data_IF_032111203133
#
_entry.id   IF_032111203133
#
_cell.length_a   1.000
_cell.length_b   1.000
_cell.length_c   1.000
_cell.angle_alpha   90.00
_cell.angle_beta   90.00
_cell.angle_gamma   90.00
#
_symmetry.space_group_name_H-M   'P 1'
#
loop_
_entity.id
_entity.type
_entity.pdbx_description
1 polymer ?
#
# COMPACT_ATOMS: atom_id res chain seq x y z
N UNK A 1 10.91 -14.03 -34.73
CA UNK A 1 9.88 -13.19 -34.64
C UNK A 1 9.70 -12.33 -35.92
N UNK A 2 8.74 -11.69 -36.78
CA UNK A 2 8.54 -11.27 -38.06
C UNK A 2 9.32 -10.28 -38.36
N UNK A 3 9.70 -9.27 -37.37
CA UNK A 3 10.14 -8.02 -37.32
C UNK A 3 11.62 -7.95 -37.69
N UNK A 4 12.38 -9.65 -36.52
CA UNK A 4 13.61 -9.73 -36.92
C UNK A 4 13.92 -10.39 -38.40
N UNK A 5 13.12 -10.78 -38.75
CA UNK A 5 13.83 -11.43 -40.22
C UNK A 5 13.84 -9.72 -41.38
N UNK A 6 14.24 -8.34 -41.01
CA UNK A 6 14.26 -7.20 -41.57
C UNK A 6 15.78 -7.23 -41.10
N UNK A 7 16.87 -6.36 -42.27
CA UNK A 7 17.76 -6.15 -41.59
C UNK A 7 17.93 -4.81 -40.58
N UNK A 8 18.84 -4.78 -39.95
CA UNK A 8 19.20 -3.43 -38.66
C UNK A 8 19.01 -2.29 -39.32
N UNK A 9 17.75 -1.58 -38.43
CA UNK A 9 17.24 -0.39 -38.94
C UNK A 9 16.22 -0.25 -40.30
N UNK A 10 16.13 -1.74 -40.66
CA UNK A 10 14.72 -1.59 -41.23
C UNK A 10 13.23 -1.55 -40.69
N UNK A 11 12.55 -0.39 -40.96
CA UNK A 11 11.12 -0.16 -40.68
C UNK A 11 10.05 -1.15 -41.85
N UNK A 12 9.32 -2.09 -41.02
CA UNK A 12 8.02 -2.65 -42.03
C UNK A 12 7.03 -1.12 -41.84
N UNK A 13 6.49 -1.13 -42.95
CA UNK A 13 4.89 -0.42 -43.16
C UNK A 13 3.98 -1.48 -42.53
N UNK A 14 3.08 -1.02 -41.46
CA UNK A 14 1.94 -1.97 -40.90
C UNK A 14 1.23 -2.59 -42.04
N UNK A 15 0.56 -2.09 -43.29
CA UNK A 15 -0.20 -2.57 -44.05
C UNK A 15 0.68 -4.09 -44.45
N UNK A 16 1.47 -3.56 -44.50
CA UNK A 16 2.89 -4.88 -45.17
C UNK A 16 2.63 -6.27 -43.75
N UNK A 17 3.25 -5.75 -43.05
CA UNK A 17 2.91 -6.45 -41.41
C UNK A 17 1.53 -7.25 -41.65
N UNK A 18 0.72 -6.45 -41.50
CA UNK A 18 -0.81 -6.71 -41.74
C UNK A 18 -1.01 -7.73 -42.60
N UNK A 19 -0.68 -7.64 -44.13
CA UNK A 19 -0.79 -8.71 -45.62
C UNK A 19 0.43 -10.09 -44.75
N UNK A 20 1.45 -9.84 -44.57
CA UNK A 20 2.53 -10.81 -43.88
C UNK A 20 1.84 -12.07 -43.02
N UNK A 21 1.12 -11.42 -41.73
CA UNK A 21 0.71 -12.26 -40.82
C UNK A 21 -0.89 -12.89 -41.59
N UNK A 22 -1.56 -12.42 -42.29
CA UNK A 22 -2.64 -12.83 -43.14
C UNK A 22 -2.00 -14.05 -43.90
N UNK A 23 -1.37 -13.87 -44.50
CA UNK A 23 -0.49 -14.68 -45.25
C UNK A 23 -0.20 -16.32 -44.11
N UNK A 24 0.69 -15.97 -43.21
CA UNK A 24 1.03 -16.93 -42.32
C UNK A 24 0.28 -17.56 -41.46
N UNK A 25 -1.17 -16.62 -40.94
CA UNK A 25 -2.14 -16.98 -40.18
C UNK A 25 -3.63 -17.19 -40.69
N UNK A 26 -3.99 -17.52 -41.61
CA UNK A 26 -4.92 -17.21 -42.63
C UNK A 26 -6.50 -17.72 -42.33
N UNK A 27 -6.49 -18.44 -41.02
CA UNK A 27 -7.58 -19.17 -40.37
C UNK A 27 -8.13 -18.44 -38.87
N UNK A 28 -7.49 -17.62 -38.56
CA UNK A 28 -7.57 -17.06 -37.34
C UNK A 28 -8.62 -16.20 -36.31
N UNK A 29 -8.57 -14.95 -37.60
CA UNK A 29 -9.69 -13.61 -37.34
C UNK A 29 -10.45 -13.28 -38.31
N UNK A 30 -11.32 -12.27 -37.93
CA UNK A 30 -11.95 -11.40 -39.35
C UNK A 30 -10.97 -10.32 -39.40
N UNK A 31 -11.05 -9.82 -40.44
CA UNK A 31 -9.56 -8.67 -41.25
C UNK A 31 -9.71 -7.42 -40.09
N UNK A 32 -11.10 -7.29 -39.67
CA UNK A 32 -11.13 -5.80 -38.68
C UNK A 32 -10.50 -6.28 -37.44
N UNK A 33 -10.83 -7.06 -36.89
CA UNK A 33 -10.21 -7.57 -35.68
C UNK A 33 -8.24 -8.05 -35.81
N UNK A 34 -7.98 -8.03 -36.28
CA UNK A 34 -6.63 -8.70 -36.91
C UNK A 34 -5.70 -6.93 -37.51
N UNK A 35 -6.66 -6.06 -37.83
CA UNK A 35 -6.21 -5.07 -38.47
C UNK A 35 -6.18 -3.90 -36.75
N UNK A 36 -6.82 -4.30 -35.76
CA UNK A 36 -6.72 -4.00 -35.10
C UNK A 36 -5.75 -3.95 -34.20
N UNK A 37 -5.98 -5.55 -33.61
CA UNK A 37 -4.76 -6.28 -33.09
C UNK A 37 -2.93 -6.09 -33.61
N UNK A 38 -3.34 -6.00 -35.01
CA UNK A 38 -1.71 -5.44 -35.45
C UNK A 38 -1.16 -4.16 -35.18
N UNK A 39 -2.26 -3.30 -35.42
CA UNK A 39 -2.25 -2.21 -35.14
C UNK A 39 -1.92 -1.50 -33.63
N UNK A 40 -2.74 -2.11 -32.62
CA UNK A 40 -1.91 -2.07 -31.23
C UNK A 40 -0.79 -2.91 -30.63
N UNK A 41 -0.01 -3.86 -31.24
CA UNK A 41 0.42 -4.82 -30.76
C UNK A 41 1.98 -3.76 -31.29
N UNK A 42 1.83 -2.99 -32.48
CA UNK A 42 2.97 -2.35 -33.12
C UNK A 42 3.00 -0.97 -32.01
N UNK A 43 1.80 -0.03 -31.80
CA UNK A 43 2.15 0.89 -30.88
C UNK A 43 2.27 0.33 -29.12
N UNK A 44 1.94 -0.64 -29.15
CA UNK A 44 2.63 -1.29 -27.61
C UNK A 44 4.04 -1.39 -27.66
N UNK A 45 4.97 -1.83 -29.01
CA UNK A 45 5.93 -2.59 -29.42
C UNK A 45 6.45 -1.05 -28.98
N UNK A 46 6.37 0.04 -29.89
CA UNK A 46 6.89 0.93 -29.64
C UNK A 46 6.60 1.86 -28.15
N UNK A 47 6.09 2.11 -27.38
CA UNK A 47 5.74 2.76 -26.25
C UNK A 47 6.32 1.48 -25.61
N UNK A 48 7.05 0.69 -25.44
CA UNK A 48 7.56 -0.28 -24.64
C UNK A 48 9.18 0.10 -25.42
N UNK A 49 9.21 0.82 -25.88
CA UNK A 49 10.76 0.51 -26.95
C UNK A 49 11.29 -0.76 -27.22
N UNK A 50 10.61 -1.94 -27.70
CA UNK A 50 11.20 -2.73 -28.40
C UNK A 50 10.86 -2.53 -29.84
N UNK A 51 10.36 -1.20 -30.66
CA UNK A 51 10.42 -1.16 -31.85
C UNK A 51 10.77 0.53 -31.43
N UNK A 52 11.67 1.07 -32.54
CA UNK A 52 11.77 2.72 -32.95
C UNK A 52 11.21 3.22 -34.44
N UNK A 53 10.65 4.15 -34.21
CA UNK A 53 9.83 4.32 -35.44
C UNK A 53 9.96 3.42 -36.43
N UNK A 54 8.60 2.46 -35.81
CA UNK A 54 8.78 1.18 -36.59
C UNK A 54 10.14 0.34 -37.09
N UNK A 55 11.59 0.52 -36.82
CA UNK A 55 12.41 -0.61 -36.90
C UNK A 55 12.50 -1.37 -35.42
N UNK A 56 12.91 -2.84 -35.75
CA UNK A 56 13.00 -3.16 -34.65
C UNK A 56 14.30 -2.42 -34.04
N UNK A 57 14.29 -2.30 -32.55
CA UNK A 57 15.66 -1.59 -31.82
C UNK A 57 16.30 -3.14 -31.55
N UNK A 58 17.57 -2.81 -31.78
CA UNK A 58 19.00 -3.41 -31.46
C UNK A 58 18.98 -4.21 -30.38
N UNK A 59 19.16 -3.46 -29.48
CA UNK A 59 18.60 -4.73 -27.83
C UNK A 59 17.35 -5.40 -27.66
N UNK A 60 16.13 -5.22 -28.38
CA UNK A 60 15.14 -6.03 -28.67
C UNK A 60 15.78 -7.41 -29.45
N UNK A 61 16.60 -7.37 -30.28
CA UNK A 61 16.64 -8.75 -30.85
C UNK A 61 16.84 -10.03 -30.18
N UNK A 62 17.90 -9.58 -29.08
CA UNK A 62 18.55 -11.28 -28.48
C UNK A 62 17.27 -11.72 -27.63
N UNK A 63 16.23 -10.98 -27.56
CA UNK A 63 14.84 -11.20 -26.93
C UNK A 63 14.06 -12.11 -27.77
N UNK A 64 14.46 -11.88 -29.16
CA UNK A 64 13.41 -12.90 -30.14
C UNK A 64 14.16 -14.06 -30.88
N UNK A 65 15.60 -14.36 -30.00
CA UNK A 65 16.29 -15.86 -30.33
C UNK A 65 15.53 -16.49 -29.58
N UNK A 66 15.94 -18.30 -30.17
CA UNK A 66 15.18 -19.02 -28.93
C UNK A 66 16.68 -20.15 -28.69
N UNK A 67 17.09 -20.14 -27.56
CA UNK A 67 16.31 -19.51 -26.10
C UNK A 67 16.54 -18.08 -25.99
N UNK A 68 15.82 -17.26 -25.76
CA UNK A 68 15.52 -15.80 -25.58
C UNK A 68 17.11 -15.44 -24.31
N UNK A 69 17.58 -14.50 -25.18
CA UNK A 69 18.83 -13.55 -24.39
C UNK A 69 18.40 -12.87 -23.17
N UNK A 70 17.67 -12.82 -22.57
CA UNK A 70 17.86 -11.40 -21.87
C UNK A 70 19.19 -10.24 -21.38
N UNK A 71 20.25 -11.25 -21.17
CA UNK A 71 21.35 -10.75 -20.73
C UNK A 71 22.25 -9.54 -21.47
N UNK A 72 22.03 -10.22 -23.06
CA UNK A 72 22.45 -9.78 -23.77
C UNK A 72 21.57 -8.81 -24.38
N UNK A 73 20.27 -8.89 -23.93
CA UNK A 73 19.28 -7.63 -24.26
C UNK A 73 19.62 -6.39 -23.48
N UNK A 74 20.36 -6.80 -21.94
CA UNK A 74 20.41 -6.08 -20.95
C UNK A 74 21.97 -5.47 -21.49
N UNK A 75 22.57 -5.68 -21.98
CA UNK A 75 24.27 -5.29 -22.37
C UNK A 75 23.61 -4.28 -23.27
N UNK A 76 23.52 -4.67 -24.30
CA UNK A 76 22.76 -4.25 -25.46
C UNK A 76 22.54 -2.20 -25.42
N UNK A 77 21.40 -2.16 -24.28
CA UNK A 77 20.37 -1.82 -23.92
C UNK A 77 21.00 -0.73 -22.91
N UNK A 78 22.45 -0.96 -21.83
CA UNK A 78 22.89 -0.37 -20.83
C UNK A 78 23.70 1.10 -21.71
N UNK A 79 24.62 1.28 -22.74
CA UNK A 79 24.89 2.06 -23.34
C UNK A 79 24.03 3.31 -23.47
N UNK A 80 22.88 3.12 -23.69
CA UNK A 80 22.14 4.07 -24.29
C UNK A 80 21.00 4.98 -23.18
N UNK A 81 21.57 4.76 -22.10
CA UNK A 81 20.93 5.41 -20.94
C UNK A 81 21.69 5.78 -20.25
N UNK A 82 22.05 7.33 -19.84
CA UNK A 82 22.69 8.09 -18.64
C UNK A 82 23.15 6.62 -17.59
N UNK A 83 23.91 6.96 -16.54
CA UNK A 83 24.54 6.21 -15.83
C UNK A 83 23.70 7.07 -14.32
N UNK A 84 23.11 5.90 -13.95
CA UNK A 84 22.24 6.35 -12.91
C UNK A 84 23.42 6.85 -11.61
N UNK A 85 22.98 8.03 -10.79
CA UNK A 85 23.64 8.66 -9.90
C UNK A 85 23.46 7.90 -8.76
N UNK A 86 24.44 8.09 -7.61
CA UNK A 86 24.15 7.34 -6.03
C UNK A 86 23.82 8.47 -5.34
N UNK A 87 23.68 9.89 -5.52
CA UNK A 87 23.58 10.90 -4.28
C UNK A 87 22.83 12.20 -5.28
N UNK A 88 22.33 13.23 -4.19
CA UNK A 88 22.21 14.08 -4.41
C UNK A 88 22.64 15.48 -3.54
N UNK A 89 22.68 16.66 -4.15
CA UNK A 89 23.07 18.09 -3.22
C UNK A 89 21.99 18.82 -2.86
N UNK A 90 22.15 18.31 -1.73
CA UNK A 90 21.10 18.84 -0.42
C UNK A 90 21.72 20.72 -0.20
N UNK A 91 20.52 21.66 -0.05
CA UNK A 91 20.35 22.74 -0.44
C UNK A 91 19.66 23.76 0.77
N UNK A 92 19.71 24.51 1.37
CA UNK A 92 19.25 25.11 2.55
C UNK A 92 17.88 25.53 2.72
N UNK A 93 17.24 25.90 1.42
CA UNK A 93 15.73 25.53 1.07
C UNK A 93 15.13 24.37 1.10
N UNK A 94 15.39 23.35 1.51
CA UNK A 94 14.68 22.12 1.73
C UNK A 94 14.73 21.28 -0.11
N UNK A 95 15.20 21.70 -1.01
CA UNK A 95 16.01 20.92 -2.06
C UNK A 95 16.67 20.12 -1.69
N UNK A 96 16.75 19.10 -2.98
CA UNK A 96 17.31 18.11 -3.11
C UNK A 96 17.66 18.39 -4.96
N UNK A 97 19.04 18.52 -5.51
CA UNK A 97 19.15 17.79 -6.69
C UNK A 97 19.56 17.11 -7.24
N UNK A 98 19.41 16.28 -8.12
CA UNK A 98 19.61 14.82 -8.43
C UNK A 98 20.39 15.60 -9.97
N UNK A 99 21.61 15.25 -10.01
CA UNK A 99 22.43 15.84 -11.48
C UNK A 99 22.14 14.61 -12.30
N UNK A 100 21.60 13.47 -12.08
CA UNK A 100 20.99 12.56 -13.16
C UNK A 100 20.37 11.65 -12.41
N UNK A 101 20.11 11.07 -13.49
CA UNK A 101 18.60 9.33 -12.79
C UNK A 101 19.30 9.04 -11.70
N UNK A 102 18.32 9.18 -10.55
CA UNK A 102 18.54 8.43 -9.53
C UNK A 102 18.52 6.91 -9.68
N UNK A 103 19.69 5.70 -9.21
CA UNK A 103 19.59 4.71 -9.15
C UNK A 103 18.18 4.34 -8.15
N UNK A 104 17.51 3.34 -8.56
CA UNK A 104 16.18 2.66 -8.58
C UNK A 104 15.61 2.74 -7.46
N UNK A 105 16.82 1.85 -5.70
CA UNK A 105 16.58 2.13 -4.60
C UNK A 105 16.63 3.45 -3.90
N UNK A 106 17.54 4.31 -4.15
CA UNK A 106 17.39 5.73 -3.95
C UNK A 106 15.92 6.64 -4.22
N UNK A 107 15.88 6.22 -5.69
CA UNK A 107 14.36 6.95 -5.99
C UNK A 107 13.22 6.95 -5.53
N UNK A 108 12.97 5.49 -4.80
CA UNK A 108 11.91 4.79 -4.16
C UNK A 108 12.11 5.38 -2.40
N UNK A 109 13.41 5.74 -2.29
CA UNK A 109 13.22 6.32 -0.91
C UNK A 109 12.72 7.83 -0.72
N UNK A 110 13.52 8.60 -2.12
CA UNK A 110 13.48 9.48 -2.08
C UNK A 110 11.81 10.22 -2.66
N UNK A 111 10.64 9.32 -3.46
CA UNK A 111 9.71 9.45 -3.43
C UNK A 111 8.77 9.26 -2.26
N UNK A 112 9.80 8.42 -1.02
CA UNK A 112 8.93 8.41 0.00
C UNK A 112 8.93 10.30 0.61
N UNK A 113 9.44 10.42 0.62
CA UNK A 113 10.89 11.71 1.71
C UNK A 113 10.03 12.49 1.04
N UNK A 114 10.67 13.14 -0.23
CA UNK A 114 10.25 14.26 -0.93
C UNK A 114 9.49 14.14 -1.74
N UNK A 115 8.88 15.38 -2.53
CA UNK A 115 7.83 15.61 -3.79
C UNK A 115 8.48 16.22 -5.11
N UNK A 116 8.98 15.45 -5.94
CA UNK A 116 9.23 16.15 -7.25
C UNK A 116 8.70 17.49 -7.93
N UNK A 117 9.65 18.59 -7.77
CA UNK A 117 9.23 19.73 -8.24
C UNK A 117 9.41 20.41 -9.29
N UNK A 118 10.61 19.88 -10.35
CA UNK A 118 10.86 19.43 -11.69
C UNK A 118 11.70 18.63 -12.06
N UNK A 119 11.62 17.91 -13.40
CA UNK A 119 12.06 16.67 -13.98
C UNK A 119 13.15 17.34 -15.64
N UNK A 120 13.66 18.50 -15.29
CA UNK A 120 14.81 19.21 -16.08
C UNK A 120 16.13 18.46 -16.67
N UNK A 121 16.67 19.02 -17.05
CA UNK A 121 18.09 18.35 -16.97
C UNK A 121 19.05 17.71 -15.75
N UNK A 122 17.60 18.09 -14.25
CA UNK A 122 18.30 17.57 -13.23
C UNK A 122 17.02 17.97 -12.34
N UNK A 123 16.64 16.42 -11.67
CA UNK A 123 15.55 16.39 -10.89
C UNK A 123 15.46 17.07 -9.45
N UNK A 124 14.79 17.98 -9.43
CA UNK A 124 14.67 18.60 -8.53
C UNK A 124 13.34 18.27 -7.61
N UNK A 125 13.79 17.71 -6.10
CA UNK A 125 13.21 17.34 -5.14
C UNK A 125 12.98 18.29 -3.91
N UNK A 126 11.70 18.24 -3.59
CA UNK A 126 11.46 19.39 -2.70
C UNK A 126 10.79 18.52 -1.32
N UNK A 127 11.90 18.80 -0.15
CA UNK A 127 11.21 18.40 1.40
C UNK A 127 10.20 19.35 1.91
N UNK A 128 8.92 18.73 2.34
CA UNK A 128 8.20 19.64 3.02
C UNK A 128 7.73 18.59 4.33
N UNK A 129 7.01 19.07 4.92
CA UNK A 129 6.48 18.45 6.42
C UNK A 129 5.23 16.99 5.56
N UNK A 130 4.50 17.44 4.58
CA UNK A 130 3.95 16.04 4.06
C UNK A 130 4.64 15.34 3.75
N UNK A 131 5.69 15.59 2.93
CA UNK A 131 6.53 14.16 2.54
C UNK A 131 7.42 13.93 3.77
N UNK A 132 8.16 14.11 4.46
CA UNK A 132 8.96 14.01 5.92
C UNK A 132 7.57 12.83 6.21
N UNK A 133 6.36 13.50 6.68
CA UNK A 133 5.09 12.99 6.92
C UNK A 133 5.02 11.51 6.85
N UNK A 134 4.95 11.05 5.39
CA UNK A 134 4.89 10.79 4.53
C UNK A 134 5.50 8.88 4.42
N UNK A 135 6.84 9.87 5.04
CA UNK A 135 7.94 8.41 5.20
C UNK A 135 7.47 8.11 6.39
N UNK A 136 7.74 8.80 7.84
CA UNK A 136 7.25 8.08 8.75
C UNK A 136 5.86 7.51 8.30
N UNK A 137 4.90 7.59 8.00
CA UNK A 137 3.66 6.86 7.89
C UNK A 137 3.84 5.45 6.96
N UNK A 138 5.02 5.42 6.13
CA UNK A 138 5.48 4.32 5.53
C UNK A 138 6.61 3.19 6.05
N UNK A 139 6.91 3.48 7.95
CA UNK A 139 7.08 3.06 8.27
C UNK A 139 9.15 2.96 8.14
N UNK A 140 9.18 4.35 7.89
CA UNK A 140 10.54 4.58 8.25
C UNK A 140 10.77 5.41 9.35
N UNK A 141 11.72 4.76 10.41
CA UNK A 141 12.14 5.73 11.56
C UNK A 141 13.16 7.19 11.24
N UNK A 142 13.03 8.05 12.13
CA UNK A 142 13.41 9.49 11.86
C UNK A 142 15.67 9.38 12.19
N UNK A 143 15.76 8.37 13.08
CA UNK A 143 17.05 7.63 12.70
C UNK A 143 17.62 7.28 11.27
N UNK A 144 16.94 6.58 10.25
CA UNK A 144 16.84 6.02 9.41
C UNK A 144 16.82 7.09 7.99
N UNK A 145 16.00 7.61 8.34
CA UNK A 145 15.84 9.21 7.40
C UNK A 145 17.00 10.31 7.52
N UNK A 146 17.80 10.66 8.62
CA UNK A 146 18.65 11.03 9.09
C UNK A 146 19.56 10.50 8.49
N UNK A 147 20.32 8.97 9.03
CA UNK A 147 20.71 8.52 8.24
C UNK A 147 21.10 8.05 6.75
N UNK A 148 19.49 8.23 6.16
CA UNK A 148 19.22 8.06 4.50
C UNK A 148 20.32 9.32 3.83
N UNK A 149 19.61 10.29 4.79
CA UNK A 149 19.99 11.77 3.97
C UNK A 149 21.61 11.73 3.74
N UNK A 150 22.29 11.47 4.99
CA UNK A 150 23.51 11.97 5.44
C UNK A 150 24.40 10.83 4.15
N UNK A 151 24.02 9.69 4.12
CA UNK A 151 24.56 9.12 2.75
C UNK A 151 24.88 9.51 1.57
N UNK A 152 23.54 9.83 1.55
CA UNK A 152 23.08 10.28 -0.72
C UNK A 152 23.65 11.66 -0.44
N UNK A 153 23.78 12.25 0.57
CA UNK A 153 24.30 13.53 0.10
C UNK A 153 25.84 13.97 -0.10
N UNK A 154 25.82 14.52 -1.16
CA UNK A 154 27.54 15.15 -1.64
C UNK A 154 27.71 16.31 -0.96
N UNK A 155 26.72 16.88 0.08
CA UNK A 155 26.65 18.14 0.74
C UNK A 155 26.19 17.24 1.96
N UNK A 156 27.32 18.32 3.45
CA UNK A 156 26.71 18.56 4.80
C UNK A 156 25.09 18.05 4.78
N UNK A 157 24.18 17.65 5.51
CA UNK A 157 22.42 18.47 5.53
C UNK A 157 23.00 19.37 6.28
N UNK A 158 21.64 20.23 5.61
CA UNK A 158 21.66 21.40 6.04
C UNK A 158 20.79 21.38 7.29
N UNK A 159 20.76 22.46 8.35
CA UNK A 159 20.16 22.28 9.19
C UNK A 159 18.65 22.37 9.63
N UNK A 160 17.86 23.35 8.60
CA UNK A 160 16.79 23.45 7.80
C UNK A 160 16.47 22.27 7.67
N UNK A 161 16.66 21.40 7.27
CA UNK A 161 16.28 19.57 6.50
C UNK A 161 16.34 19.06 8.24
N UNK A 162 17.02 18.98 8.97
CA UNK A 162 17.31 18.38 9.93
C UNK A 162 16.13 18.39 10.78
N UNK A 163 16.07 19.43 10.82
CA UNK A 163 14.78 20.12 12.56
C UNK A 163 13.76 20.04 11.42
N UNK A 164 13.53 19.88 10.19
CA UNK A 164 11.88 19.72 9.56
C UNK A 164 11.85 18.03 10.06
N UNK A 165 12.78 17.30 9.67
CA UNK A 165 12.87 15.73 10.18
C UNK A 165 11.96 15.94 11.89
N UNK A 166 13.01 16.23 12.55
CA UNK A 166 12.80 15.93 14.19
C UNK A 166 11.41 16.86 14.40
N UNK A 167 11.04 18.07 13.69
CA UNK A 167 9.79 18.60 14.45
C UNK A 167 8.94 17.62 13.98
N UNK A 168 8.67 16.80 12.47
CA UNK A 168 7.28 16.28 12.01
C UNK A 168 7.45 14.61 12.66
N UNK A 169 9.08 14.56 13.25
CA UNK A 169 8.87 12.90 14.09
C UNK A 169 8.27 13.11 14.76
N UNK A 170 8.55 14.61 16.04
CA UNK A 170 8.15 14.91 17.15
C UNK A 170 6.26 15.14 17.01
N UNK A 171 5.52 15.23 16.28
CA UNK A 171 4.09 15.45 15.64
C UNK A 171 3.83 14.03 15.41
N UNK A 172 4.35 13.27 14.85
CA UNK A 172 4.12 11.66 14.42
C UNK A 172 3.74 11.01 15.58
N UNK A 173 3.06 10.12 15.14
CA UNK A 173 2.12 9.14 16.62
C UNK A 173 1.66 9.66 17.61
N UNK A 174 1.67 11.10 18.06
CA UNK A 174 0.96 11.53 19.07
C UNK A 174 0.02 10.67 19.65
N UNK A 175 -1.14 10.70 18.44
CA UNK A 175 -2.35 10.12 18.70
C UNK A 175 -2.27 8.02 18.06
N UNK A 176 -2.73 7.60 18.56
CA UNK A 176 -2.86 6.17 18.47
C UNK A 176 -4.09 5.68 18.60
N UNK A 177 -4.32 5.13 17.50
CA UNK A 177 -6.13 4.44 16.99
C UNK A 177 -5.49 2.97 17.50
N UNK A 178 -6.24 2.68 17.97
CA UNK A 178 -6.65 1.25 18.46
C UNK A 178 -7.98 0.16 17.99
N UNK A 179 -7.54 -0.71 17.38
CA UNK A 179 -9.50 -1.48 17.36
C UNK A 179 -9.71 -2.48 18.75
N UNK A 180 -11.03 -1.62 19.15
CA UNK A 180 -11.81 -1.67 20.54
C UNK A 180 -13.02 -2.46 20.48
N UNK A 181 -13.52 -3.63 20.01
CA UNK A 181 -15.44 -4.15 19.43
C UNK A 181 -16.01 -3.74 20.90
N UNK A 182 -15.40 -3.85 22.13
CA UNK A 182 -16.45 -3.62 22.81
C UNK A 182 -15.63 -2.82 24.08
N UNK A 183 -15.89 -2.22 25.02
CA UNK A 183 -15.84 -2.06 26.61
C UNK A 183 -16.59 -2.33 27.34
N UNK A 184 -15.80 -2.18 28.44
CA UNK A 184 -16.28 -2.92 29.87
C UNK A 184 -16.47 -1.28 30.88
N UNK A 185 -17.50 -0.83 31.63
CA UNK A 185 -17.26 -0.02 32.60
C UNK A 185 -17.12 -0.59 33.91
N UNK A 186 -16.81 -0.20 34.68
CA UNK A 186 -16.84 0.05 36.16
C UNK A 186 -16.65 1.47 36.83
N UNK A 187 -17.42 1.60 38.01
CA UNK A 187 -17.10 2.64 38.88
C UNK A 187 -16.51 1.68 40.37
N UNK A 188 -16.43 0.92 40.26
CA UNK A 188 -15.19 0.19 40.73
C UNK A 188 -13.91 -0.62 40.31
N UNK A 189 -12.98 0.29 40.49
CA UNK A 189 -11.54 -0.15 39.83
C UNK A 189 -10.83 -1.21 40.22
N UNK A 190 -11.41 -1.73 41.48
CA UNK A 190 -10.74 -3.01 42.20
C UNK A 190 -11.26 -4.30 41.32
N UNK A 191 -12.66 -4.35 41.26
CA UNK A 191 -13.17 -5.05 40.55
C UNK A 191 -12.86 -5.26 39.22
N UNK A 192 -12.51 -4.30 38.35
CA UNK A 192 -11.93 -4.07 37.58
C UNK A 192 -10.17 -4.84 37.78
N UNK A 193 -9.40 -4.53 38.41
CA UNK A 193 -8.08 -5.12 38.37
C UNK A 193 -8.28 -6.29 38.54
N UNK A 194 -9.06 -7.00 39.85
CA UNK A 194 -9.53 -8.46 39.64
C UNK A 194 -9.43 -8.99 38.32
N UNK A 195 -10.13 -8.37 37.62
CA UNK A 195 -10.64 -8.53 36.18
C UNK A 195 -9.37 -9.79 35.20
N UNK A 196 -8.64 -8.40 35.72
CA UNK A 196 -7.29 -8.30 34.57
C UNK A 196 -6.35 -9.31 35.39
N UNK A 197 -6.79 -9.86 36.48
CA UNK A 197 -5.63 -10.81 37.15
C UNK A 197 -5.99 -11.90 36.99
N UNK A 198 -7.44 -12.09 36.89
CA UNK A 198 -7.75 -13.11 36.63
C UNK A 198 -7.18 -14.29 35.46
N UNK A 199 -6.45 -15.18 35.19
CA UNK A 199 -5.79 -16.29 34.68
C UNK A 199 -7.23 -16.67 33.61
N UNK A 200 -8.53 -16.92 34.10
CA UNK A 200 -10.00 -17.10 33.46
C UNK A 200 -10.48 -16.05 32.64
N UNK A 201 -9.95 -15.09 32.71
CA UNK A 201 -10.15 -14.28 31.60
C UNK A 201 -8.84 -13.16 30.70
N UNK A 202 -8.12 -14.23 30.59
CA UNK A 202 -6.59 -14.16 29.44
C UNK A 202 -7.71 -14.21 27.75
N UNK A 203 -8.98 -14.94 27.57
CA UNK A 203 -9.68 -15.38 26.46
C UNK A 203 -10.14 -13.84 26.29
N UNK A 204 -10.93 -13.17 27.02
CA UNK A 204 -11.50 -11.74 26.77
C UNK A 204 -10.43 -10.59 26.40
N UNK A 205 -9.30 -11.05 26.42
CA UNK A 205 -8.05 -9.83 26.14
C UNK A 205 -8.45 -9.06 26.94
N UNK A 206 -8.89 -8.55 27.87
CA UNK A 206 -9.54 -7.11 28.29
C UNK A 206 -7.40 -6.56 28.40
N UNK A 207 -8.03 -4.84 28.19
CA UNK A 207 -6.79 -4.03 28.49
C UNK A 207 -7.28 -2.77 28.95
N UNK A 208 -7.20 -2.14 30.03
CA UNK A 208 -7.15 -1.18 30.47
C UNK A 208 -6.63 -0.30 29.38
N UNK A 209 -7.21 0.71 29.39
CA UNK A 209 -7.47 2.54 28.44
C UNK A 209 -7.70 3.77 29.98
N UNK A 210 -8.68 3.20 30.99
CA UNK A 210 -9.11 4.51 31.52
C UNK A 210 -9.26 3.69 33.00
N UNK A 211 -8.80 4.27 34.34
CA UNK A 211 -8.88 3.38 35.47
C UNK A 211 -10.30 2.61 35.61
N UNK A 212 -11.27 3.32 35.17
CA UNK A 212 -12.44 2.88 35.38
C UNK A 212 -13.64 2.11 33.97
N UNK A 213 -12.27 1.86 33.14
CA UNK A 213 -12.48 1.71 31.32
C UNK A 213 -11.63 0.62 30.80
N UNK A 214 -12.15 -0.94 30.50
CA UNK A 214 -11.12 -2.04 30.02
C UNK A 214 -12.12 -2.00 28.50
N UNK A 215 -11.07 -2.73 27.39
CA UNK A 215 -11.82 -2.62 25.99
C UNK A 215 -11.35 -4.09 25.83
N UNK A 216 -12.15 -4.64 25.24
CA UNK A 216 -11.90 -5.90 24.36
C UNK A 216 -11.88 -5.95 22.60
N UNK A 217 -10.81 -6.46 21.87
CA UNK A 217 -11.33 -7.06 20.86
C UNK A 217 -12.92 -7.69 20.19
N UNK A 218 -13.16 -8.66 21.22
CA UNK A 218 -14.79 -9.31 21.50
C UNK A 218 -15.90 -8.19 21.53
N UNK A 219 -16.90 -8.89 20.52
CA UNK A 219 -17.72 -8.06 20.38
C UNK A 219 -18.45 -7.77 21.40
N UNK A 220 -19.78 -7.51 21.84
CA UNK A 220 -20.42 -7.00 22.89
C UNK A 220 -21.14 -7.72 23.55
N UNK A 221 -21.74 -9.18 22.83
CA UNK A 221 -22.47 -10.08 22.78
C UNK A 221 -22.05 -11.10 22.96
N UNK A 222 -20.45 -11.67 23.03
CA UNK A 222 -19.23 -12.36 23.41
C UNK A 222 -18.70 -12.00 24.53
N UNK A 223 -19.01 -10.61 24.41
CA UNK A 223 -18.11 -10.14 26.58
C UNK A 223 -18.89 -10.18 27.11
N UNK A 224 -20.07 -10.00 26.88
CA UNK A 224 -21.29 -9.81 27.91
C UNK A 224 -21.47 -11.81 28.35
N UNK A 225 -21.98 -12.70 27.07
CA UNK A 225 -22.03 -14.01 27.57
C UNK A 225 -20.50 -14.86 28.15
N UNK A 226 -19.57 -14.38 28.22
CA UNK A 226 -18.46 -15.27 28.55
C UNK A 226 -18.17 -14.18 29.96
N UNK A 227 -18.31 -13.24 30.07
CA UNK A 227 -18.86 -12.70 31.56
C UNK A 227 -19.57 -13.41 32.36
N UNK A 228 -20.49 -13.65 31.64
CA UNK A 228 -21.54 -14.35 32.78
C UNK A 228 -21.59 -15.78 32.76
N UNK A 229 -20.49 -16.69 32.02
CA UNK A 229 -20.07 -18.00 32.31
C UNK A 229 -19.11 -17.34 33.73
N UNK A 230 -18.29 -16.94 33.66
CA UNK A 230 -17.46 -16.51 34.63
C UNK A 230 -17.77 -15.88 35.87
N UNK A 231 -19.30 -15.78 35.86
CA UNK A 231 -19.94 -15.89 37.12
C UNK A 231 -20.09 -14.37 37.77
N UNK A 232 -19.82 -13.11 36.41
CA UNK A 232 -19.72 -12.25 36.51
C UNK A 232 -21.62 -11.38 36.53
N UNK A 233 -21.71 -10.46 36.48
CA UNK A 233 -23.22 -10.01 36.39
C UNK A 233 -23.24 -8.88 35.35
N UNK A 234 -22.53 -8.77 34.17
CA UNK A 234 -22.78 -7.82 33.25
C UNK A 234 -23.78 -7.21 32.94
N UNK A 235 -24.15 -5.64 32.59
CA UNK A 235 -25.35 -5.10 31.91
C UNK A 235 -24.77 -5.02 30.90
N UNK A 236 -25.74 -4.42 29.46
CA UNK A 236 -25.56 -4.24 28.35
C UNK A 236 -25.52 -2.82 28.44
N UNK A 237 -24.66 -1.80 27.89
CA UNK A 237 -24.82 -0.49 27.12
C UNK A 237 -25.27 -0.12 25.55
N UNK A 238 -26.17 1.02 25.61
CA UNK A 238 -26.23 1.41 24.33
C UNK A 238 -24.67 2.02 23.96
N UNK A 239 -25.68 1.98 22.45
CA UNK A 239 -24.80 3.11 21.82
C UNK A 239 -23.96 4.38 22.43
N UNK A 240 -25.45 4.45 23.29
CA UNK A 240 -25.19 6.08 23.52
C UNK A 240 -25.13 6.03 25.02
N UNK A 241 -24.58 5.12 26.04
CA UNK A 241 -24.39 4.69 27.03
C UNK A 241 -25.15 4.60 27.70
N UNK A 242 -26.34 3.92 27.88
CA UNK A 242 -27.69 3.72 28.37
C UNK A 242 -27.53 2.36 28.61
N UNK A 243 -28.13 2.03 30.26
CA UNK A 243 -27.92 0.63 30.42
C UNK A 243 -29.41 -0.25 29.30
N UNK A 244 -28.96 -0.97 29.30
CA UNK A 244 -30.24 -1.88 28.39
C UNK A 244 -30.37 -3.32 29.29
N UNK A 245 -31.69 -2.47 29.71
CA UNK A 245 -32.51 -3.37 30.86
C UNK A 245 -33.56 -4.29 30.11
N UNK A 246 -32.93 -5.42 29.34
CA UNK A 246 -34.20 -6.56 28.73
C UNK A 246 -34.91 -6.94 30.20
N UNK A 247 -36.09 -6.58 29.91
CA UNK A 247 -37.19 -7.17 30.68
C UNK A 247 -37.76 -8.38 30.47
N UNK A 248 -37.01 -9.39 30.83
CA UNK A 248 -37.59 -10.78 30.14
C UNK A 248 -38.71 -10.65 30.31
N UNK A 249 -40.08 -10.54 29.54
CA UNK A 249 -41.35 -11.17 29.94
C UNK A 249 -41.22 -12.33 29.96
N UNK A 250 -42.29 -12.85 31.76
CA UNK A 250 -42.24 -14.38 31.91
C UNK A 250 -43.33 -14.97 31.01
N UNK A 251 -42.89 -15.41 30.26
CA UNK A 251 -43.61 -16.65 29.37
C UNK A 251 -45.06 -17.43 30.18
N UNK A 252 -46.14 -16.08 30.26
CA UNK A 252 -46.68 -17.56 31.46
C UNK A 252 -47.94 -18.29 30.43
N UNK A 253 -48.09 -19.36 30.98
CA UNK A 253 -48.61 -20.34 30.28
C UNK A 253 -50.30 -19.75 29.77
N UNK A 254 -50.53 -19.85 28.94
CA UNK A 254 -52.39 -19.34 29.16
C UNK A 254 -53.21 -20.10 30.24
N UNK A 255 -54.21 -19.26 30.68
CA UNK A 255 -55.22 -19.85 31.57
C UNK A 255 -55.62 -21.20 31.21
N UNK A 256 -55.64 -22.35 31.68
CA UNK A 256 -56.34 -23.31 31.12
C UNK A 256 -58.10 -23.37 31.31
N UNK A 257 -58.74 -22.91 30.42
CA UNK A 257 -60.52 -23.32 30.43
C UNK A 257 -60.93 -24.33 31.58
N UNK A 258 -61.71 -24.53 32.06
CA UNK A 258 -62.36 -25.42 32.71
C UNK A 258 -63.26 -26.24 31.51
N UNK A 259 -63.51 -27.53 31.13
CA UNK A 259 -64.58 -28.04 30.48
C UNK A 259 -65.63 -27.91 30.62
N UNK A 260 -66.32 -27.59 29.26
CA UNK A 260 -68.04 -27.42 29.49
C UNK A 260 -68.54 -28.14 29.85
N UNK A 261 -69.76 -28.60 30.72
CA UNK A 261 -70.77 -29.81 31.17
C UNK A 261 -71.64 -30.34 29.86
N UNK A 262 -71.36 -31.50 29.42
CA UNK A 262 -72.55 -31.84 28.43
C UNK A 262 -73.94 -32.09 28.91
N UNK A 263 -75.08 -31.87 28.44
CA UNK A 263 -76.12 -32.08 28.98
C UNK A 263 -76.37 -33.04 28.94
#
# INVERSE_FOLDING_TARGET
>A
GLLAALPPGGAADPVAVRRRLDWEWPRRLTDEARERLTAAALAEAETLGVTGRGALASHARPLLEEPPQPAAAAEALAPLFPEPVDHVLLQADLTAIAPGPLRRDLRATMALAADVESTGGATVYRFTPASVRRALDAGLTTDELHAFLAEVSRTPVPQPLDYLVDDVARRHGRLRVGAAASYLRSEDETALGQLLADRRCEPLRLRRIAPTVLVSPLSPDQLLLRLRELGQAPAAETAEGAVLTLRAEPRRTPARSAPVPAP
#
